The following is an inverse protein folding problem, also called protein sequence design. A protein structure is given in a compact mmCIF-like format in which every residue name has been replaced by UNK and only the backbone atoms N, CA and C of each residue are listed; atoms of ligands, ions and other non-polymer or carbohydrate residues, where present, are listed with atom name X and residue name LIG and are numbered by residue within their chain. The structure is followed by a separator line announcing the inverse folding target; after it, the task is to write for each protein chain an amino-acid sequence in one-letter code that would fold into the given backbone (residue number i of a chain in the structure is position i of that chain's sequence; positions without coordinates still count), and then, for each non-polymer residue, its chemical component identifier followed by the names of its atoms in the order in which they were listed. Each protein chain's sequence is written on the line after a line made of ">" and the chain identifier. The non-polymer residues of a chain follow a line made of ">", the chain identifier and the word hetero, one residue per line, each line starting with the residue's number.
data_IF_589553132551
#
_entry.id   IF_589553132551
#
_cell.length_a   1.000
_cell.length_b   1.000
_cell.length_c   1.000
_cell.angle_alpha   90.00
_cell.angle_beta   90.00
_cell.angle_gamma   90.00
#
_symmetry.space_group_name_H-M   'P 1'
#
loop_
_entity.id
_entity.type
_entity.pdbx_description
1 polymer ?
#
# COMPACT_ATOMS: atom_id res chain seq x y z
N UNK A 1 -12.84 33.46 8.89
CA UNK A 1 -11.37 33.44 9.36
C UNK A 1 -10.79 33.86 7.69
N UNK A 2 -10.04 35.25 8.50
CA UNK A 2 -9.55 35.99 7.71
C UNK A 2 -8.83 35.53 6.33
N UNK A 3 -8.60 35.83 5.36
CA UNK A 3 -7.68 34.92 4.23
C UNK A 3 -5.99 35.15 4.72
N UNK A 4 -5.39 35.92 4.93
CA UNK A 4 -4.11 35.70 5.79
C UNK A 4 -3.67 34.79 6.49
N UNK A 5 -4.79 34.62 7.48
CA UNK A 5 -4.93 34.34 8.57
C UNK A 5 -4.78 32.33 8.33
N UNK A 6 -5.34 31.96 7.86
CA UNK A 6 -6.05 30.51 6.73
C UNK A 6 -4.90 30.34 6.34
N UNK A 7 -4.14 31.10 5.66
CA UNK A 7 -2.60 30.84 4.87
C UNK A 7 -1.15 30.31 6.07
N UNK A 8 -1.38 31.59 6.70
CA UNK A 8 -0.32 30.98 7.38
C UNK A 8 -0.44 29.73 8.31
N UNK A 9 -1.81 29.32 9.04
CA UNK A 9 -1.87 28.48 9.76
C UNK A 9 -1.76 26.70 8.91
N UNK A 10 -2.29 27.05 7.92
CA UNK A 10 -1.80 26.26 6.68
C UNK A 10 -0.16 25.66 6.11
N UNK A 11 0.47 26.70 5.99
CA UNK A 11 1.69 26.86 5.79
C UNK A 11 2.68 26.16 6.91
N UNK A 12 1.87 26.72 8.34
CA UNK A 12 2.85 26.13 9.70
C UNK A 12 2.46 24.42 9.60
N UNK A 13 1.50 24.55 9.12
CA UNK A 13 0.93 22.83 8.93
C UNK A 13 1.77 21.53 8.28
N UNK A 14 1.77 22.65 6.91
CA UNK A 14 3.21 21.59 5.54
C UNK A 14 4.36 21.95 6.39
N UNK A 15 4.90 23.25 6.73
CA UNK A 15 5.98 22.92 7.03
C UNK A 15 6.62 22.25 8.49
N UNK A 16 5.64 21.94 9.41
CA UNK A 16 5.54 21.00 10.54
C UNK A 16 5.79 19.00 9.95
N UNK A 17 4.97 18.82 9.09
CA UNK A 17 4.64 17.64 8.62
C UNK A 17 6.20 17.08 7.31
N UNK A 18 6.80 18.12 6.76
CA UNK A 18 7.87 18.27 6.16
C UNK A 18 8.96 18.02 7.12
N UNK A 19 8.79 18.47 8.10
CA UNK A 19 10.29 18.58 9.06
C UNK A 19 10.04 16.77 10.17
N UNK A 20 8.77 16.54 10.34
CA UNK A 20 8.46 15.53 10.52
C UNK A 20 8.85 14.49 9.65
N UNK A 21 8.38 14.36 8.21
CA UNK A 21 9.24 13.37 7.19
C UNK A 21 10.92 13.18 7.11
N UNK A 22 11.26 14.87 7.39
CA UNK A 22 12.72 14.80 7.51
C UNK A 22 13.69 13.97 9.01
N UNK A 23 13.10 13.79 9.93
CA UNK A 23 13.10 13.31 11.24
C UNK A 23 12.76 12.19 11.02
N UNK A 24 12.17 11.61 10.74
CA UNK A 24 11.63 10.30 10.53
C UNK A 24 12.99 9.77 9.79
N UNK A 25 13.22 9.85 8.44
CA UNK A 25 13.95 9.81 7.30
C UNK A 25 15.33 9.23 8.01
N UNK A 26 15.83 10.46 8.51
CA UNK A 26 17.00 10.68 9.13
C UNK A 26 17.34 9.90 10.53
N UNK A 27 15.99 9.70 11.37
CA UNK A 27 15.87 8.23 12.49
C UNK A 27 15.91 7.27 12.10
N UNK A 28 15.94 7.21 10.63
CA UNK A 28 15.81 5.15 9.90
C UNK A 28 17.26 5.26 9.70
N UNK A 29 18.13 6.29 8.69
CA UNK A 29 19.48 6.24 8.47
C UNK A 29 20.48 6.02 9.74
N UNK A 30 20.11 7.20 10.43
CA UNK A 30 21.02 6.98 11.97
C UNK A 30 21.16 5.91 12.65
N UNK A 31 19.76 5.23 12.66
CA UNK A 31 19.81 3.93 13.22
C UNK A 31 20.40 2.43 12.84
N UNK A 32 20.11 3.04 11.56
CA UNK A 32 21.26 2.17 10.61
C UNK A 32 22.76 2.12 10.56
N UNK A 33 23.21 3.70 10.38
CA UNK A 33 24.81 3.59 10.95
C UNK A 33 24.83 2.88 12.20
N UNK A 34 24.17 3.69 13.33
CA UNK A 34 24.51 3.28 14.52
C UNK A 34 24.84 1.94 14.61
N UNK A 35 23.81 0.92 13.96
CA UNK A 35 23.58 -0.57 14.12
C UNK A 35 25.35 -1.43 13.34
N UNK A 36 25.23 -0.33 11.95
CA UNK A 36 26.11 -0.77 11.13
C UNK A 36 27.85 -0.15 12.35
N UNK A 37 28.05 0.95 12.83
CA UNK A 37 29.16 0.82 13.87
C UNK A 37 29.35 0.17 15.28
N UNK A 38 27.80 -0.18 15.60
CA UNK A 38 28.02 -0.71 16.87
C UNK A 38 28.25 -2.27 16.50
N UNK A 39 27.81 -2.84 15.48
CA UNK A 39 27.92 -4.30 15.09
C UNK A 39 29.09 -4.94 14.90
N UNK A 40 29.48 -5.81 15.41
CA UNK A 40 30.81 -6.95 14.75
C UNK A 40 30.79 -7.07 13.43
N UNK A 41 31.72 -6.93 12.60
CA UNK A 41 32.00 -7.34 11.34
C UNK A 41 33.09 -8.19 11.01
N UNK A 42 32.65 -9.37 10.64
CA UNK A 42 33.63 -10.28 10.68
C UNK A 42 32.66 -10.90 9.37
N UNK A 43 33.15 -10.44 8.09
CA UNK A 43 32.66 -10.67 6.65
C UNK A 43 33.19 -12.56 6.62
N UNK A 44 32.50 -12.83 6.40
CA UNK A 44 33.07 -14.90 5.59
C UNK A 44 32.29 -15.16 4.41
N UNK A 45 33.28 -15.61 3.19
CA UNK A 45 32.28 -15.92 2.17
C UNK A 45 31.11 -16.66 2.22
N UNK A 46 31.05 -17.55 3.11
CA UNK A 46 29.89 -18.70 3.66
C UNK A 46 28.55 -17.89 4.06
N UNK A 47 29.04 -16.82 4.69
CA UNK A 47 27.87 -15.76 5.04
C UNK A 47 27.23 -15.50 4.23
N UNK A 48 28.14 -14.99 2.59
CA UNK A 48 27.39 -14.12 1.94
C UNK A 48 26.69 -15.29 0.90
N UNK A 49 26.90 -16.40 0.96
CA UNK A 49 26.29 -17.34 0.12
C UNK A 49 24.33 -17.27 0.55
N UNK A 50 23.73 -17.25 -0.30
CA UNK A 50 22.19 -17.53 -0.46
C UNK A 50 21.73 -18.57 0.27
N UNK A 51 21.46 -18.55 1.23
CA UNK A 51 20.73 -19.23 1.77
C UNK A 51 19.81 -21.01 1.19
N UNK A 52 20.42 -21.88 1.56
CA UNK A 52 20.26 -23.40 0.64
C UNK A 52 19.94 -24.35 1.72
N UNK A 53 19.81 -24.09 2.94
CA UNK A 53 19.78 -25.04 3.73
C UNK A 53 21.09 -25.61 4.00
N UNK A 54 22.37 -24.80 4.08
CA UNK A 54 24.05 -25.34 4.09
C UNK A 54 23.98 -26.06 2.44
N UNK A 55 23.58 -26.14 1.31
CA UNK A 55 23.61 -26.61 0.05
C UNK A 55 24.82 -25.45 -0.55
N UNK A 56 25.81 -25.43 -1.19
CA UNK A 56 26.39 -24.39 -2.34
C UNK A 56 25.16 -24.17 -3.41
N UNK A 57 24.63 -23.06 -3.35
CA UNK A 57 23.70 -22.95 -4.50
C UNK A 57 24.21 -23.07 -5.79
N UNK A 58 23.51 -23.86 -6.34
CA UNK A 58 23.40 -24.51 -8.16
C UNK A 58 22.72 -24.63 -8.62
N UNK A 59 22.68 -24.01 -9.78
CA UNK A 59 22.28 -23.72 -10.93
C UNK A 59 21.76 -22.14 -11.58
N UNK A 60 20.92 -22.32 -12.59
CA UNK A 60 19.82 -20.68 -12.75
C UNK A 60 18.82 -20.59 -11.66
N UNK A 61 19.12 -19.39 -10.57
CA UNK A 61 17.76 -19.36 -10.24
C UNK A 61 16.50 -18.47 -10.88
N UNK A 62 16.63 -18.35 -12.35
CA UNK A 62 15.27 -18.07 -12.95
C UNK A 62 14.21 -19.44 -12.91
N UNK A 63 13.73 -19.19 -11.69
CA UNK A 63 12.24 -19.54 -11.62
C UNK A 63 11.25 -18.97 -12.40
N UNK A 64 10.04 -19.36 -12.75
CA UNK A 64 8.74 -18.37 -13.93
C UNK A 64 8.12 -17.76 -12.33
N UNK A 65 8.50 -16.68 -12.52
CA UNK A 65 7.27 -15.82 -11.68
C UNK A 65 6.15 -16.24 -11.56
N UNK A 66 5.35 -16.93 -10.46
CA UNK A 66 3.76 -17.12 -10.89
C UNK A 66 2.61 -15.64 -10.45
N UNK A 67 2.21 -15.36 -11.69
CA UNK A 67 1.30 -14.43 -11.68
C UNK A 67 0.05 -14.24 -11.29
N UNK A 68 0.09 -15.18 -9.68
CA UNK A 68 -0.72 -15.60 -9.27
C UNK A 68 -1.53 -14.18 -8.35
N UNK A 69 -0.61 -13.22 -7.88
CA UNK A 69 -0.58 -12.11 -7.11
C UNK A 69 -1.36 -10.50 -8.26
N UNK A 70 -1.02 -10.88 -8.96
CA UNK A 70 -1.12 -9.66 -10.42
C UNK A 70 -3.06 -9.26 -10.23
N UNK A 71 -3.52 -10.14 -10.04
CA UNK A 71 -5.16 -9.65 -10.05
C UNK A 71 -5.54 -8.79 -8.36
N UNK A 72 -4.88 -9.56 -8.01
CA UNK A 72 -5.08 -8.59 -6.66
C UNK A 72 -4.56 -7.50 -6.55
N UNK A 73 -3.55 -7.22 -7.32
CA UNK A 73 -2.85 -5.73 -7.27
C UNK A 73 -3.81 -4.76 -8.05
N UNK A 74 -4.63 -5.37 -9.31
CA UNK A 74 -5.20 -4.77 -10.07
C UNK A 74 -6.61 -4.53 -9.23
N UNK A 75 -7.70 -5.75 -8.58
CA UNK A 75 -8.11 -5.05 -7.71
C UNK A 75 -8.04 -4.09 -6.72
N UNK A 76 -6.99 -3.99 -6.14
CA UNK A 76 -6.15 -2.86 -5.27
C UNK A 76 -6.68 -1.81 -5.68
N UNK A 77 -5.81 -1.27 -7.01
CA UNK A 77 -5.57 -0.11 -7.39
C UNK A 77 -6.95 0.33 -8.25
N UNK A 78 -7.78 -0.47 -8.94
CA UNK A 78 -8.98 0.03 -8.94
C UNK A 78 -9.96 0.23 -7.47
N UNK A 79 -10.35 -0.32 -6.33
CA UNK A 79 -10.79 -0.18 -5.53
C UNK A 79 -10.42 1.12 -4.44
N UNK A 80 -8.92 1.08 -4.64
CA UNK A 80 -8.34 2.13 -4.19
C UNK A 80 -8.63 3.79 -4.20
N UNK A 81 -8.31 3.68 -6.29
CA UNK A 81 -9.06 4.86 -6.69
C UNK A 81 -10.50 5.23 -6.38
N UNK A 82 -11.30 4.22 -6.54
CA UNK A 82 -12.74 4.40 -6.03
C UNK A 82 -12.99 5.08 -4.47
N UNK A 83 -12.33 4.47 -3.49
CA UNK A 83 -12.44 4.88 -2.24
C UNK A 83 -11.81 6.76 -2.14
N UNK A 84 -10.73 6.63 -3.20
CA UNK A 84 -10.63 8.16 -2.80
C UNK A 84 -11.73 9.09 -3.68
N UNK A 85 -12.74 8.80 -4.59
CA UNK A 85 -13.49 9.44 -5.34
C UNK A 85 -14.73 9.21 -3.75
N UNK A 86 -14.77 8.51 -3.40
CA UNK A 86 -15.96 8.30 -2.11
C UNK A 86 -15.06 9.16 -1.09
N UNK A 87 -14.30 9.23 -0.72
CA UNK A 87 -13.69 10.10 0.47
C UNK A 87 -13.86 11.60 -0.01
N UNK A 88 -13.70 12.41 -1.10
CA UNK A 88 -13.98 13.49 -1.55
C UNK A 88 -15.65 14.17 -1.66
N UNK A 89 -16.16 12.86 -1.81
CA UNK A 89 -17.83 12.80 -2.09
C UNK A 89 -18.24 12.76 -0.49
N UNK A 90 -17.51 12.77 0.21
CA UNK A 90 -18.15 12.05 1.84
C UNK A 90 -18.84 13.81 2.24
N UNK A 91 -17.94 14.88 2.60
CA UNK A 91 -18.36 16.26 2.59
C UNK A 91 -20.03 16.65 1.76
N UNK A 92 -20.05 16.45 1.05
CA UNK A 92 -21.09 16.38 0.40
C UNK A 92 -22.58 15.92 -0.19
N UNK A 93 -22.06 14.36 0.60
CA UNK A 93 -22.72 13.22 0.62
C UNK A 93 -23.08 13.39 2.38
N UNK A 94 -22.67 13.98 3.14
CA UNK A 94 -22.84 14.38 4.87
C UNK A 94 -23.93 15.54 4.77
N UNK A 95 -23.71 16.46 3.99
CA UNK A 95 -24.95 17.52 3.62
C UNK A 95 -26.60 17.49 2.64
N UNK A 96 -26.35 16.04 2.47
CA UNK A 96 -27.67 15.39 1.42
C UNK A 96 -28.99 15.11 2.41
N UNK A 97 -30.06 15.64 2.02
CA UNK A 97 -31.41 15.12 2.43
C UNK A 97 -31.68 13.81 3.04
N UNK A 98 -32.08 13.17 3.83
CA UNK A 98 -32.23 11.51 3.94
C UNK A 98 -33.01 10.75 2.93
N UNK A 99 -33.69 11.98 2.24
CA UNK A 99 -34.33 11.60 0.85
C UNK A 99 -33.74 11.35 -0.38
N UNK A 100 -32.59 11.73 -0.05
CA UNK A 100 -31.13 11.27 -1.46
C UNK A 100 -30.11 10.11 -0.69
N UNK A 101 -30.15 10.04 0.31
CA UNK A 101 -29.39 8.74 0.65
C UNK A 101 -29.18 7.37 0.01
N UNK A 102 -30.48 7.46 -0.93
CA UNK A 102 -30.29 6.11 -1.50
C UNK A 102 -29.21 5.95 -2.63
N UNK A 103 -28.60 7.27 -3.45
CA UNK A 103 -27.89 7.39 -4.32
C UNK A 103 -26.56 6.75 -3.52
N UNK A 104 -26.02 6.67 -2.22
CA UNK A 104 -24.97 5.98 -1.62
C UNK A 104 -25.50 4.54 -1.84
N UNK A 105 -26.69 4.16 -1.64
CA UNK A 105 -26.53 2.78 -1.54
C UNK A 105 -26.54 2.34 -2.87
N UNK A 106 -26.90 2.89 -3.83
CA UNK A 106 -26.80 2.26 -5.14
C UNK A 106 -25.33 2.34 -5.61
N UNK A 107 -24.66 3.62 -5.14
CA UNK A 107 -23.06 3.39 -5.51
C UNK A 107 -22.17 2.71 -4.54
N UNK A 108 -22.39 2.26 -3.48
CA UNK A 108 -22.04 0.77 -2.95
C UNK A 108 -22.65 -0.58 -3.39
N UNK A 109 -23.99 -0.21 -3.53
CA UNK A 109 -24.50 -1.48 -4.18
C UNK A 109 -23.65 -2.12 -5.36
N UNK A 110 -23.25 -1.09 -6.36
CA UNK A 110 -22.47 -0.70 -7.76
C UNK A 110 -20.96 -1.27 -7.27
N UNK A 111 -20.37 -1.20 -6.02
CA UNK A 111 -19.28 -1.26 -6.05
C UNK A 111 -19.33 -2.82 -5.39
N UNK A 112 -20.10 -3.21 -4.65
CA UNK A 112 -20.31 -5.00 -4.21
C UNK A 112 -20.91 -5.73 -5.46
N UNK A 113 -21.59 -5.79 -5.79
CA UNK A 113 -21.48 -6.07 -7.52
C UNK A 113 -20.22 -6.24 -8.37
N UNK A 114 -19.44 -5.16 -8.49
CA UNK A 114 -18.07 -5.07 -9.23
C UNK A 114 -17.18 -6.23 -8.27
N UNK A 115 -17.06 -5.87 -7.46
CA UNK A 115 -16.19 -6.58 -6.63
C UNK A 115 -16.81 -8.40 -6.45
N UNK A 116 -17.50 -8.61 -6.49
CA UNK A 116 -18.33 -9.94 -6.77
C UNK A 116 -18.10 -10.50 -8.04
N UNK A 117 -17.62 -9.38 -9.23
CA UNK A 117 -17.81 -10.31 -10.48
C UNK A 117 -16.20 -9.99 -10.45
N UNK A 118 -15.23 -9.58 -10.02
CA UNK A 118 -13.98 -9.60 -9.82
C UNK A 118 -13.25 -10.81 -9.03
N UNK A 119 -13.79 -10.92 -7.73
CA UNK A 119 -13.78 -12.18 -7.34
C UNK A 119 -14.10 -13.55 -8.11
N UNK A 120 -15.16 -13.36 -8.65
CA UNK A 120 -15.49 -14.60 -9.77
C UNK A 120 -14.73 -14.75 -10.72
N UNK A 121 -14.44 -14.02 -11.26
CA UNK A 121 -13.57 -14.01 -12.20
C UNK A 121 -11.44 -14.86 -11.60
N UNK A 122 -11.53 -13.95 -10.66
CA UNK A 122 -10.11 -14.96 -9.75
C UNK A 122 -11.09 -16.29 -9.00
N UNK A 123 -11.70 -17.21 -9.14
CA UNK A 123 -11.89 -18.14 -8.61
C UNK A 123 -11.06 -19.18 -9.25
N UNK A 124 -10.81 -19.06 -10.86
CA UNK A 124 -10.18 -20.39 -11.68
C UNK A 124 -8.74 -20.16 -11.33
N UNK A 125 -8.19 -18.55 -11.22
CA UNK A 125 -6.90 -18.89 -10.85
C UNK A 125 -6.30 -18.56 -9.34
N UNK A 126 -6.90 -18.72 -8.30
CA UNK A 126 -6.78 -19.68 -6.80
C UNK A 126 -7.09 -20.68 -6.55
N UNK A 127 -7.92 -21.59 -6.96
CA UNK A 127 -7.99 -23.03 -7.12
C UNK A 127 -6.43 -23.57 -7.92
N UNK A 128 -5.48 -24.27 -7.32
CA UNK A 128 -4.76 -25.25 -7.79
C UNK A 128 -5.51 -26.04 -8.50
N UNK A 129 -5.01 -26.43 -9.36
CA UNK A 129 -5.53 -27.80 -10.45
C UNK A 129 -5.06 -29.10 -9.68
N UNK A 130 -5.82 -29.55 -9.26
CA UNK A 130 -5.92 -30.85 -8.65
C UNK A 130 -5.28 -31.84 -9.70
N UNK A 131 -3.99 -32.22 -9.75
CA UNK A 131 -3.51 -33.26 -10.21
C UNK A 131 -3.82 -34.40 -9.42
#
# INVERSE_FOLDING_TARGET
>A
MEGPEMISEALAQSVGLALYVVIAFVFCIASLLLAKILATSRPNPRKALTYECGQVPTGPTKTRFTIQYYPYAVIYAIYGALAIVLLLAAPSVSAMPPSQLWILLLVIGSFTFALMGALMALRPLIKPKRG
#
